data_IF_745126480756
#
_entry.id   IF_745126480756
#
_cell.length_a   1.000
_cell.length_b   1.000
_cell.length_c   1.000
_cell.angle_alpha   90.00
_cell.angle_beta   90.00
_cell.angle_gamma   90.00
#
_symmetry.space_group_name_H-M   'P 1'
#
loop_
_entity.id
_entity.type
_entity.pdbx_description
1 polymer ?
#
# COMPACT_ATOMS: atom_id res chain seq x y z
N UNK A 1 4.21 13.71 -7.03
CA UNK A 1 3.15 12.87 -6.58
C UNK A 1 3.55 12.54 -5.02
N UNK A 2 2.70 11.96 -4.36
CA UNK A 2 2.61 11.66 -2.69
C UNK A 2 3.45 9.87 -3.06
N UNK A 3 4.67 9.51 -2.71
CA UNK A 3 4.65 8.21 -2.65
C UNK A 3 3.85 7.00 -1.99
N UNK A 4 3.00 5.87 -2.73
CA UNK A 4 1.87 5.79 -1.93
C UNK A 4 2.18 5.14 -0.58
N UNK A 5 3.46 4.70 -0.26
CA UNK A 5 3.91 4.44 0.93
C UNK A 5 4.17 5.22 1.98
N UNK A 6 3.75 6.48 1.93
CA UNK A 6 4.02 7.61 2.91
C UNK A 6 2.63 8.27 2.88
N UNK A 7 2.08 8.77 4.11
CA UNK A 7 1.08 9.57 4.21
C UNK A 7 1.26 10.71 5.29
N UNK A 8 1.23 12.39 4.75
CA UNK A 8 1.68 13.38 5.18
C UNK A 8 0.52 13.79 5.89
N UNK A 9 0.57 13.96 7.28
CA UNK A 9 -0.74 14.90 8.17
C UNK A 9 -0.88 16.37 8.11
N UNK A 10 -1.97 17.17 8.53
CA UNK A 10 -2.18 18.76 8.35
C UNK A 10 -0.73 19.67 8.82
N UNK A 11 -0.03 18.59 9.93
CA UNK A 11 1.32 19.32 10.64
C UNK A 11 2.48 19.19 9.32
N UNK A 12 2.26 18.95 8.29
CA UNK A 12 3.27 18.47 7.48
C UNK A 12 4.57 17.28 7.84
N UNK A 13 4.28 16.47 9.17
CA UNK A 13 4.96 15.31 9.30
C UNK A 13 4.77 14.26 8.35
N UNK A 14 5.59 13.30 8.00
CA UNK A 14 5.07 12.00 6.80
C UNK A 14 5.79 11.00 7.50
N UNK A 15 4.92 10.17 7.65
CA UNK A 15 4.55 9.01 8.01
C UNK A 15 4.99 7.52 7.11
N UNK A 16 5.27 6.17 7.34
CA UNK A 16 4.74 5.67 6.34
C UNK A 16 3.65 4.81 6.42
N UNK A 17 3.08 4.69 5.23
CA UNK A 17 1.54 3.92 5.13
C UNK A 17 1.67 2.47 5.08
N UNK A 18 1.83 1.63 6.30
CA UNK A 18 1.69 0.59 6.77
C UNK A 18 0.68 0.01 7.14
N UNK A 19 -0.48 0.53 6.87
CA UNK A 19 -1.95 0.07 7.13
C UNK A 19 -3.11 0.77 6.39
N UNK A 20 -4.23 -0.23 5.73
CA UNK A 20 -5.47 0.79 5.23
C UNK A 20 -5.59 2.00 5.99
N UNK A 21 -5.84 1.55 7.06
CA UNK A 21 -6.33 3.14 8.16
C UNK A 21 -5.26 4.23 8.26
N UNK A 22 -3.97 4.12 7.54
CA UNK A 22 -2.80 5.04 7.65
C UNK A 22 -3.45 6.56 7.04
N UNK A 23 -4.39 5.96 5.81
CA UNK A 23 -5.17 6.76 4.58
C UNK A 23 -5.63 8.11 5.37
N UNK A 24 -6.70 7.48 6.64
CA UNK A 24 -7.10 8.31 7.30
C UNK A 24 -6.82 9.97 7.85
N UNK A 25 -5.30 9.80 7.98
CA UNK A 25 -4.81 11.12 8.35
C UNK A 25 -4.40 11.85 7.32
N UNK A 26 -4.00 11.14 5.77
CA UNK A 26 -4.14 11.96 4.74
C UNK A 26 -4.23 12.84 4.10
N UNK A 27 -3.80 14.23 4.19
CA UNK A 27 -4.22 15.48 4.00
C UNK A 27 -5.67 15.38 2.23
N UNK A 28 -6.48 15.51 2.07
CA UNK A 28 -6.97 15.46 1.22
C UNK A 28 -7.91 16.81 1.17
N UNK A 29 -7.96 17.61 0.11
CA UNK A 29 -8.68 18.87 -0.12
C UNK A 29 -9.95 19.02 -0.33
N UNK A 30 -10.32 17.81 -1.26
CA UNK A 30 -11.65 17.67 -1.57
C UNK A 30 -12.43 16.61 -0.73
N UNK A 31 -12.03 15.71 -0.51
CA UNK A 31 -12.91 14.59 0.28
C UNK A 31 -12.43 14.73 2.47
N UNK A 32 -11.91 15.84 2.24
CA UNK A 32 -11.04 15.61 3.55
C UNK A 32 -10.06 14.43 4.27
N UNK A 33 -10.06 13.17 3.35
CA UNK A 33 -8.98 12.98 3.80
C UNK A 33 -9.00 11.80 3.16
N UNK A 34 -7.37 10.89 2.49
CA UNK A 34 -6.73 9.52 1.40
C UNK A 34 -7.92 8.79 1.01
N UNK A 35 -8.03 7.91 2.69
CA UNK A 35 -9.35 7.42 2.35
C UNK A 35 -10.73 7.74 1.56
N UNK A 36 -11.20 8.82 2.03
CA UNK A 36 -12.30 9.45 1.73
C UNK A 36 -12.08 9.33 -0.07
N UNK A 37 -10.72 10.22 -0.40
CA UNK A 37 -10.93 9.95 -1.69
C UNK A 37 -10.88 8.56 -2.77
N UNK A 38 -10.21 7.81 -2.09
CA UNK A 38 -10.25 6.41 -3.13
C UNK A 38 -11.59 5.78 -2.62
N UNK A 39 -12.20 5.78 -1.77
CA UNK A 39 -13.85 5.64 -1.87
C UNK A 39 -14.59 6.50 -2.72
N UNK A 40 -14.66 7.49 -2.94
CA UNK A 40 -14.94 8.40 -4.29
C UNK A 40 -14.95 7.82 -5.41
N UNK A 41 -13.76 7.57 -5.47
CA UNK A 41 -12.75 7.22 -6.99
C UNK A 41 -13.60 5.59 -7.38
N UNK A 42 -13.49 5.03 -6.07
CA UNK A 42 -13.97 3.22 -6.34
C UNK A 42 -15.81 3.22 -6.94
N UNK A 43 -16.15 4.47 -6.17
CA UNK A 43 -17.73 4.79 -6.54
C UNK A 43 -17.97 5.08 -7.75
N UNK A 44 -16.99 6.01 -8.44
CA UNK A 44 -17.43 6.64 -9.75
C UNK A 44 -17.75 5.14 -10.34
N UNK A 45 -17.21 4.14 -10.33
CA UNK A 45 -17.44 3.07 -11.44
C UNK A 45 -18.10 1.61 -11.12
N UNK A 46 -18.53 1.96 -9.43
CA UNK A 46 -19.50 0.82 -9.56
C UNK A 46 -20.65 1.94 -8.99
N UNK A 47 -22.07 1.57 -9.05
CA UNK A 47 -23.21 2.35 -8.86
C UNK A 47 -24.04 0.93 -8.56
N UNK A 48 -24.84 1.04 -7.37
CA UNK A 48 -25.49 0.05 -6.26
C UNK A 48 -27.15 -0.02 -7.25
N UNK A 49 -27.37 -0.64 -7.40
CA UNK A 49 -29.00 -0.35 -8.31
C UNK A 49 -29.77 0.39 -7.72
N UNK A 50 -30.20 0.37 -6.25
CA UNK A 50 -31.46 1.06 -5.21
C UNK A 50 -30.14 2.46 -4.46
N UNK A 51 -30.72 3.13 -4.83
CA UNK A 51 -30.39 4.53 -4.33
C UNK A 51 -29.82 4.32 -2.36
N UNK A 52 -28.92 4.04 -2.37
CA UNK A 52 -28.21 4.17 -0.40
C UNK A 52 -28.44 2.94 0.19
N UNK A 53 -29.58 1.75 -0.51
CA UNK A 53 -30.55 0.79 0.28
C UNK A 53 -28.93 -0.95 0.73
N UNK A 54 -27.29 -0.51 0.34
CA UNK A 54 -26.75 -1.20 0.02
C UNK A 54 -25.51 -0.32 0.80
N UNK A 55 -25.33 0.85 0.99
CA UNK A 55 -23.98 1.77 0.90
C UNK A 55 -23.41 1.89 2.42
N UNK A 56 -24.12 1.16 3.44
CA UNK A 56 -23.16 0.81 4.46
C UNK A 56 -22.53 -0.63 4.43
N UNK A 57 -23.31 -1.37 3.60
CA UNK A 57 -22.40 -2.83 3.20
C UNK A 57 -21.18 -2.83 2.39
N UNK A 58 -22.11 -1.91 1.34
CA UNK A 58 -20.78 -1.78 0.56
C UNK A 58 -19.26 -1.35 0.80
N UNK A 59 -19.80 -0.34 2.08
CA UNK A 59 -18.57 0.27 2.76
C UNK A 59 -17.52 -0.50 3.25
N UNK A 60 -18.36 -1.31 4.42
CA UNK A 60 -17.90 -2.70 4.93
C UNK A 60 -17.14 -3.35 4.02
N UNK A 61 -17.57 -3.57 3.11
CA UNK A 61 -16.94 -4.68 2.51
C UNK A 61 -15.80 -4.62 1.77
N UNK A 62 -15.65 -2.88 1.22
CA UNK A 62 -14.87 -1.70 0.38
C UNK A 62 -13.68 -1.98 1.77
N UNK A 63 -14.05 -1.42 3.08
CA UNK A 63 -12.83 -1.31 3.96
C UNK A 63 -12.12 -2.99 3.80
N UNK A 64 -13.07 -3.68 4.05
CA UNK A 64 -11.72 -4.68 4.70
C UNK A 64 -11.10 -5.65 3.23
N UNK A 65 -11.67 -5.27 2.01
CA UNK A 65 -10.95 -5.50 0.81
C UNK A 65 -9.55 -4.49 0.96
N UNK A 66 -9.42 -3.25 1.60
CA UNK A 66 -8.76 -2.40 0.76
C UNK A 66 -7.57 -2.91 2.24
N UNK A 67 -8.28 -2.98 3.46
CA UNK A 67 -7.13 -3.75 4.63
C UNK A 67 -6.32 -4.98 3.69
N UNK A 68 -6.62 -5.47 3.21
CA UNK A 68 -5.82 -7.37 2.68
C UNK A 68 -5.31 -6.79 1.57
N UNK A 69 -5.47 -5.57 0.68
CA UNK A 69 -4.84 -4.88 -0.71
C UNK A 69 -3.72 -4.45 -0.64
N UNK A 70 -3.62 -3.48 1.06
CA UNK A 70 -2.88 -2.95 1.55
C UNK A 70 -1.39 -4.03 2.08
N UNK A 71 -2.01 -4.69 2.77
CA UNK A 71 -1.32 -5.95 3.85
C UNK A 71 -0.44 -6.44 2.63
N UNK A 72 -1.45 -6.82 1.71
CA UNK A 72 -0.64 -7.75 0.65
C UNK A 72 0.58 -6.89 -0.32
N UNK A 73 0.35 -5.69 -1.03
CA UNK A 73 1.28 -4.59 -1.02
C UNK A 73 2.38 -4.69 -0.32
N UNK A 74 2.39 -4.62 0.84
CA UNK A 74 3.45 -4.62 1.86
C UNK A 74 4.56 -5.65 2.04
N UNK A 75 3.82 -6.87 1.90
CA UNK A 75 4.08 -8.21 1.85
C UNK A 75 5.48 -8.34 0.70
N UNK A 76 4.25 -8.26 -1.02
CA UNK A 76 5.13 -8.39 -1.76
C UNK A 76 6.09 -7.58 -1.97
N UNK A 77 6.08 -5.93 -1.22
CA UNK A 77 7.27 -5.40 -1.48
C UNK A 77 8.53 -5.94 -0.93
N UNK A 78 8.06 -6.29 0.69
CA UNK A 78 9.44 -6.99 1.19
C UNK A 78 10.12 -8.29 1.00
N UNK A 79 8.90 -9.11 -0.07
CA UNK A 79 9.66 -10.02 -0.65
C UNK A 79 10.52 -9.96 -1.88
N UNK A 80 10.17 -8.72 -2.70
CA UNK A 80 10.57 -8.23 -3.95
C UNK A 80 12.39 -7.63 -3.33
N UNK A 81 11.81 -6.85 -1.94
CA UNK A 81 13.49 -6.76 -1.69
C UNK A 81 14.24 -7.72 -1.32
N UNK A 82 13.56 -8.85 -0.75
CA UNK A 82 14.84 -9.57 0.36
C UNK A 82 15.16 -10.33 -0.90
N UNK A 83 14.40 -10.77 -2.05
CA UNK A 83 14.81 -11.60 -3.17
C UNK A 83 15.82 -10.44 -4.43
N UNK A 84 15.83 -9.28 -4.28
CA UNK A 84 16.79 -8.32 -5.31
C UNK A 84 17.96 -8.68 -4.40
N UNK A 85 18.05 -8.35 -2.86
CA UNK A 85 19.16 -8.86 -2.44
C UNK A 85 19.98 -9.61 -2.34
N UNK A 86 19.46 -10.66 -2.33
CA UNK A 86 19.91 -12.51 -2.02
C UNK A 86 20.22 -12.53 -3.50
N UNK A 87 19.16 -12.10 -4.64
CA UNK A 87 20.13 -12.37 -5.63
C UNK A 87 21.36 -11.86 -6.06
N UNK A 88 21.25 -10.42 -6.13
CA UNK A 88 22.70 -9.32 -5.91
C UNK A 88 24.02 -9.43 -4.84
N UNK A 89 23.57 -10.12 -3.56
CA UNK A 89 24.54 -11.09 -3.10
C UNK A 89 25.07 -12.00 -2.76
N UNK A 90 24.67 -12.73 -3.09
CA UNK A 90 24.19 -14.40 -3.15
C UNK A 90 24.16 -15.16 -4.67
N UNK A 91 23.87 -14.54 -5.66
CA UNK A 91 23.30 -14.73 -6.34
C UNK A 91 22.20 -15.59 -6.71
N UNK A 92 21.76 -16.26 -5.71
CA UNK A 92 20.30 -16.17 -5.01
C UNK A 92 19.26 -16.23 -6.30
N UNK A 93 18.70 -17.76 -6.82
CA UNK A 93 17.55 -17.07 -7.88
C UNK A 93 16.57 -17.57 -7.16
N UNK A 94 15.06 -17.04 -6.65
CA UNK A 94 14.06 -17.91 -6.54
C UNK A 94 13.19 -18.63 -8.06
N UNK A 95 12.50 -19.69 -7.90
CA UNK A 95 11.77 -20.02 -9.15
C UNK A 95 10.26 -19.27 -8.98
N UNK A 96 9.81 -18.69 -7.70
CA UNK A 96 8.87 -18.72 -6.82
C UNK A 96 9.45 -17.25 -6.17
N UNK A 97 8.99 -15.77 -6.54
CA UNK A 97 9.55 -14.94 -5.86
C UNK A 97 9.01 -15.08 -4.22
N UNK A 98 7.69 -15.60 -4.04
CA UNK A 98 7.26 -15.56 -2.68
C UNK A 98 8.16 -16.84 -1.61
N UNK A 99 8.71 -17.79 -2.11
CA UNK A 99 9.84 -18.07 -1.70
C UNK A 99 10.83 -17.57 -0.73
N UNK A 100 10.97 -16.14 -1.67
CA UNK A 100 11.82 -14.77 -0.73
C UNK A 100 11.14 -14.44 0.39
N UNK A 101 9.85 -14.92 0.95
CA UNK A 101 9.32 -14.61 2.37
C UNK A 101 9.32 -15.58 3.21
N UNK A 102 10.35 -16.29 3.21
CA UNK A 102 10.53 -17.01 4.06
C UNK A 102 12.20 -16.52 4.90
N UNK A 103 12.87 -15.02 4.29
CA UNK A 103 13.96 -14.86 4.94
C UNK A 103 13.68 -13.44 5.11
N UNK A 104 14.66 -12.61 6.40
CA UNK A 104 14.10 -11.05 6.94
C UNK A 104 15.85 -10.92 6.75
N UNK A 105 15.69 -9.60 5.71
CA UNK A 105 17.16 -8.93 5.95
C UNK A 105 17.26 -7.98 7.88
N UNK A 106 18.27 -7.26 7.66
CA UNK A 106 18.35 -6.42 8.59
C UNK A 106 18.18 -5.55 8.28
N UNK A 107 17.48 -4.42 9.04
CA UNK A 107 17.22 -2.62 8.93
C UNK A 107 18.26 -1.96 7.57
N UNK A 108 19.63 -2.36 7.97
CA UNK A 108 20.81 -1.62 7.02
C UNK A 108 20.59 -2.16 5.49
N UNK A 109 20.26 -3.51 5.70
CA UNK A 109 20.44 -4.56 4.36
C UNK A 109 18.69 -4.55 3.48
N UNK A 110 17.85 -3.60 4.33
CA UNK A 110 16.60 -3.23 3.45
C UNK A 110 16.78 -1.90 2.88
N UNK A 111 17.67 -1.16 3.46
CA UNK A 111 18.16 0.28 3.08
C UNK A 111 19.04 0.19 1.98
N UNK A 112 19.80 -0.53 1.74
CA UNK A 112 20.82 -1.04 0.10
C UNK A 112 19.86 -1.07 -0.97
N UNK A 113 18.22 -1.83 -0.70
CA UNK A 113 17.34 -2.05 -2.06
C UNK A 113 16.39 -0.77 -2.32
N UNK A 114 16.21 -0.84 -3.23
CA UNK A 114 14.75 0.25 -3.43
C UNK A 114 13.82 -0.53 -4.28
N UNK A 115 12.43 -0.63 -4.11
CA UNK A 115 11.74 -1.48 -5.07
C UNK A 115 11.10 -0.06 -5.83
N UNK A 116 11.36 -0.46 -7.36
CA UNK A 116 11.30 0.55 -8.37
C UNK A 116 9.69 0.60 -8.18
N UNK A 117 8.79 -0.07 -8.28
CA UNK A 117 7.59 0.93 -8.00
C UNK A 117 7.19 1.59 -6.68
N UNK A 118 8.02 1.16 -5.65
CA UNK A 118 7.85 2.63 -4.54
C UNK A 118 8.80 3.96 -5.06
N UNK A 119 9.96 3.46 -5.73
CA UNK A 119 10.91 4.07 -6.18
C UNK A 119 10.69 4.97 -7.77
N UNK A 120 9.49 5.18 -8.38
CA UNK A 120 8.97 5.87 -9.25
C UNK A 120 7.67 6.40 -8.68
N UNK A 121 7.40 8.36 -9.22
CA UNK A 121 8.23 9.33 -9.87
C UNK A 121 7.47 10.45 -9.50
N UNK A 122 8.44 11.37 -9.71
CA UNK A 122 7.73 12.87 -9.14
C UNK A 122 6.48 13.38 -10.07
#
# INVERSE_FOLDING_TARGET
MLWPGMVEFVSGERIPATSWNHYRYGVNVTFGNTQKAVWAEFWKYYKLPEAGAYDDHARRVFHHNAHIVVRDMISYARIQVVASYLERTQGTRFEKKRDAGKYYLTEEQYREEMIPWMATRE
#
